data_IF_110358354923
#
_entry.id   IF_110358354923
#
_cell.length_a   1.000
_cell.length_b   1.000
_cell.length_c   1.000
_cell.angle_alpha   90.00
_cell.angle_beta   90.00
_cell.angle_gamma   90.00
#
_symmetry.space_group_name_H-M   'P 1'
#
loop_
_entity.id
_entity.type
_entity.pdbx_description
1 polymer ?
#
# COMPACT_ATOMS: atom_id res chain seq x y z
N UNK A 1 30.35 3.14 -11.40
CA UNK A 1 30.26 2.30 -10.13
C UNK A 1 29.66 1.11 -11.03
N UNK A 2 29.73 -0.05 -10.35
CA UNK A 2 28.92 -1.12 -10.38
C UNK A 2 27.69 -0.65 -9.28
N UNK A 3 26.65 -1.12 -10.15
CA UNK A 3 24.79 -0.78 -9.41
C UNK A 3 25.15 -1.44 -7.73
N UNK A 4 25.10 -0.52 -7.06
CA UNK A 4 24.88 -1.65 -5.20
C UNK A 4 23.15 -1.82 -5.32
N UNK A 5 22.56 -3.00 -4.99
CA UNK A 5 21.25 -3.22 -4.45
C UNK A 5 20.79 -3.22 -3.03
N UNK A 6 20.60 -2.45 -2.39
CA UNK A 6 20.23 -2.32 -1.45
C UNK A 6 18.91 -2.62 -0.61
N UNK A 7 18.30 -3.83 0.33
CA UNK A 7 17.46 -4.30 0.99
C UNK A 7 17.03 -3.13 2.19
N UNK A 8 15.74 -2.73 2.09
CA UNK A 8 15.09 -2.05 3.43
C UNK A 8 14.18 -2.54 4.44
N UNK A 9 15.04 -2.98 5.07
CA UNK A 9 14.27 -4.02 6.75
C UNK A 9 13.50 -3.01 7.53
N UNK A 10 11.92 -2.63 6.75
CA UNK A 10 10.87 -1.94 7.74
C UNK A 10 10.00 -3.19 8.22
N UNK A 11 10.55 -3.56 9.14
CA UNK A 11 9.74 -4.14 10.11
C UNK A 11 9.99 -3.79 11.61
N UNK A 12 9.08 -4.14 12.23
CA UNK A 12 8.52 -3.67 14.16
C UNK A 12 9.14 -4.68 14.45
N UNK A 13 10.10 -5.82 14.43
CA UNK A 13 10.30 -7.34 15.07
C UNK A 13 11.33 -7.41 14.37
N UNK A 14 12.78 -7.50 15.14
CA UNK A 14 14.43 -8.08 14.75
C UNK A 14 14.47 -9.43 14.33
N UNK A 15 13.61 -10.35 14.87
CA UNK A 15 13.49 -11.98 14.24
C UNK A 15 13.05 -11.72 12.55
N UNK A 16 12.21 -11.47 12.22
CA UNK A 16 11.71 -11.06 11.09
C UNK A 16 12.83 -10.28 10.10
N UNK A 17 13.26 -9.21 10.45
CA UNK A 17 13.89 -8.32 9.92
C UNK A 17 15.19 -9.40 9.55
N UNK A 18 15.64 -10.40 10.12
CA UNK A 18 16.75 -10.82 10.22
C UNK A 18 16.27 -11.98 9.17
N UNK A 19 15.41 -13.03 9.25
CA UNK A 19 14.70 -13.65 8.46
C UNK A 19 15.11 -13.19 6.99
N UNK A 20 14.55 -11.78 6.62
CA UNK A 20 14.71 -11.24 5.93
C UNK A 20 15.77 -10.69 4.93
N UNK A 21 16.31 -10.48 5.70
CA UNK A 21 18.03 -9.99 5.54
C UNK A 21 18.85 -11.48 4.93
N UNK A 22 18.80 -12.76 5.83
CA UNK A 22 19.33 -13.58 5.19
C UNK A 22 18.94 -14.22 3.98
N UNK A 23 17.43 -14.69 3.29
CA UNK A 23 17.06 -14.37 2.31
C UNK A 23 17.69 -13.73 1.16
N UNK A 24 17.50 -12.47 1.57
CA UNK A 24 17.99 -11.45 0.48
C UNK A 24 20.16 -11.58 0.45
N UNK A 25 20.34 -12.14 1.70
CA UNK A 25 22.05 -12.15 0.96
C UNK A 25 21.74 -13.23 0.50
N UNK A 26 21.17 -14.44 0.51
CA UNK A 26 20.97 -15.61 -0.44
C UNK A 26 20.74 -15.21 -1.65
N UNK A 27 19.87 -13.83 -2.23
CA UNK A 27 19.58 -13.89 -3.36
C UNK A 27 20.42 -12.58 -3.96
N UNK A 28 21.45 -12.39 -3.20
CA UNK A 28 22.60 -11.23 -3.93
C UNK A 28 22.51 -10.06 -4.27
N UNK A 29 21.96 -9.80 -2.89
CA UNK A 29 21.89 -8.51 -1.80
C UNK A 29 23.23 -7.77 -1.46
N UNK A 30 23.53 -6.27 -1.68
CA UNK A 30 25.44 -6.25 -1.82
C UNK A 30 25.06 -5.39 0.24
N UNK A 31 23.88 -4.62 -0.16
CA UNK A 31 23.67 -3.68 1.54
C UNK A 31 22.47 -4.24 1.82
N UNK A 32 22.90 -3.90 3.10
CA UNK A 32 21.49 -4.54 4.64
C UNK A 32 21.16 -2.80 5.43
N UNK A 33 20.12 -2.61 5.13
CA UNK A 33 19.72 -1.54 5.88
C UNK A 33 18.44 -1.50 6.60
N UNK A 34 18.81 -1.23 8.21
CA UNK A 34 18.32 -1.42 9.33
C UNK A 34 17.27 -0.33 8.85
N UNK A 35 15.97 -0.39 8.97
CA UNK A 35 15.18 0.59 8.49
C UNK A 35 14.14 1.24 9.35
N UNK A 36 14.51 2.40 9.34
CA UNK A 36 13.64 3.61 10.40
C UNK A 36 12.78 2.65 11.72
N UNK A 37 11.80 2.06 10.78
CA UNK A 37 10.58 1.65 11.64
C UNK A 37 11.41 0.42 13.03
N UNK A 38 12.43 -0.17 12.06
CA UNK A 38 13.35 -0.97 12.90
C UNK A 38 13.89 -0.55 14.68
N UNK A 39 14.62 0.27 13.89
CA UNK A 39 15.50 0.73 14.79
C UNK A 39 14.51 1.59 15.86
N UNK A 40 13.45 2.54 15.59
CA UNK A 40 12.49 2.70 16.80
C UNK A 40 11.94 1.75 17.56
N UNK A 41 11.35 0.49 17.24
CA UNK A 41 11.10 -0.61 17.67
C UNK A 41 11.91 -1.06 18.35
N UNK A 42 13.09 -1.62 18.33
CA UNK A 42 14.04 -2.25 19.18
C UNK A 42 15.31 -1.51 19.19
N UNK A 43 15.39 -0.38 18.92
CA UNK A 43 16.59 0.55 19.16
C UNK A 43 17.99 0.01 18.29
N UNK A 44 19.40 0.70 18.68
CA UNK A 44 20.11 0.35 17.53
C UNK A 44 20.96 -1.29 17.84
N UNK A 45 20.16 -1.96 19.22
CA UNK A 45 20.46 -3.76 18.92
C UNK A 45 20.25 -3.35 17.80
N UNK A 46 19.60 -3.67 16.99
CA UNK A 46 19.05 -4.19 15.95
C UNK A 46 20.18 -4.40 15.08
N UNK A 47 21.00 -2.84 14.65
CA UNK A 47 22.19 -2.63 13.82
C UNK A 47 23.15 -3.74 14.49
N UNK A 48 23.03 -3.72 15.80
CA UNK A 48 24.19 -4.64 16.10
C UNK A 48 24.19 -5.82 16.30
N UNK A 49 22.77 -6.28 15.89
CA UNK A 49 22.53 -7.76 15.88
C UNK A 49 22.88 -8.36 14.13
N UNK A 50 22.48 -7.42 13.12
CA UNK A 50 22.64 -7.58 11.54
C UNK A 50 24.01 -7.54 11.75
N UNK A 51 24.55 -6.44 12.10
CA UNK A 51 26.50 -6.35 11.85
C UNK A 51 27.05 -7.72 12.26
N UNK A 52 26.55 -8.42 13.53
CA UNK A 52 27.21 -9.48 13.79
C UNK A 52 26.83 -10.59 12.96
N UNK A 53 25.85 -10.49 12.35
CA UNK A 53 25.58 -11.98 11.00
C UNK A 53 26.03 -11.59 9.76
N UNK A 54 26.03 -10.16 9.28
CA UNK A 54 26.27 -9.86 7.85
C UNK A 54 27.71 -9.27 8.34
N UNK A 55 29.11 -9.54 9.16
CA UNK A 55 30.20 -8.72 8.75
C UNK A 55 30.94 -8.00 7.61
N UNK A 56 30.28 -9.12 6.74
CA UNK A 56 31.01 -8.43 4.78
C UNK A 56 30.48 -8.01 4.33
N UNK A 57 29.02 -7.42 5.06
CA UNK A 57 28.07 -6.59 3.90
C UNK A 57 28.01 -5.39 4.35
N UNK A 58 27.75 -3.99 3.62
CA UNK A 58 27.67 -2.94 4.06
C UNK A 58 26.15 -2.68 5.00
N UNK A 59 26.43 -2.19 6.17
CA UNK A 59 25.33 -1.97 7.08
C UNK A 59 24.98 -0.53 7.14
N UNK A 60 23.87 -0.30 6.80
CA UNK A 60 22.69 1.00 6.98
C UNK A 60 21.76 0.85 7.98
N UNK A 61 22.40 2.32 8.82
CA UNK A 61 21.61 2.46 9.34
C UNK A 61 20.76 3.75 9.37
N UNK A 62 18.87 3.23 9.15
CA UNK A 62 18.11 4.40 8.43
C UNK A 62 17.75 5.40 9.74
N UNK A 63 18.35 5.83 10.12
CA UNK A 63 18.18 6.83 11.58
C UNK A 63 17.44 8.15 11.07
N UNK A 64 17.31 8.65 9.73
CA UNK A 64 16.96 9.79 9.60
C UNK A 64 16.82 10.94 10.74
N UNK A 65 17.89 10.82 10.99
CA UNK A 65 19.03 11.90 11.78
C UNK A 65 18.13 13.38 11.31
N UNK A 66 17.68 14.30 12.53
CA UNK A 66 16.62 15.25 12.20
C UNK A 66 17.41 16.59 12.86
N UNK A 67 18.01 16.19 13.92
CA UNK A 67 18.67 16.80 15.30
C UNK A 67 19.86 16.08 15.96
N UNK A 68 20.56 16.54 16.36
CA UNK A 68 22.03 15.96 17.11
C UNK A 68 22.61 15.36 16.33
N UNK A 69 23.56 16.04 15.16
CA UNK A 69 23.80 15.04 14.50
C UNK A 69 24.48 14.28 14.55
N UNK A 70 25.27 14.87 15.77
CA UNK A 70 27.17 13.92 16.55
C UNK A 70 26.93 13.21 16.91
N UNK A 71 25.12 13.47 18.23
CA UNK A 71 25.26 12.04 19.06
C UNK A 71 24.48 11.15 18.38
N UNK A 72 23.78 11.42 17.13
CA UNK A 72 23.26 9.88 16.41
C UNK A 72 23.83 9.17 15.88
N UNK A 73 24.43 9.66 14.72
CA UNK A 73 25.80 9.47 14.16
C UNK A 73 27.14 8.44 15.23
N UNK A 74 27.54 9.14 15.77
CA UNK A 74 28.04 8.41 16.99
C UNK A 74 27.63 6.98 17.71
N UNK A 75 26.65 7.59 18.05
CA UNK A 75 25.41 6.14 18.48
C UNK A 75 25.43 4.83 17.40
N UNK A 76 24.88 5.41 16.14
CA UNK A 76 24.31 4.42 15.09
C UNK A 76 25.82 4.15 14.86
N UNK A 77 26.92 4.39 14.48
CA UNK A 77 28.73 4.01 14.49
C UNK A 77 29.05 2.82 15.26
N UNK A 78 28.94 3.23 16.58
CA UNK A 78 29.22 2.73 17.72
C UNK A 78 28.35 1.07 17.58
N UNK A 79 27.50 1.21 17.29
CA UNK A 79 26.09 -0.05 16.72
C UNK A 79 27.27 -0.99 15.62
N UNK A 80 27.73 -0.59 15.29
CA UNK A 80 28.45 -1.25 13.74
C UNK A 80 28.08 -0.71 12.51
N UNK A 81 27.50 0.70 12.19
CA UNK A 81 26.54 0.94 11.28
C UNK A 81 27.87 1.89 10.21
N UNK A 82 28.28 1.14 8.94
CA UNK A 82 28.89 1.38 7.87
C UNK A 82 28.63 2.98 7.13
N UNK A 83 27.14 2.81 7.17
CA UNK A 83 26.73 4.10 6.41
C UNK A 83 25.22 4.66 7.64
N UNK A 84 25.23 5.88 7.74
CA UNK A 84 24.15 6.35 8.70
C UNK A 84 23.33 7.55 7.82
N UNK A 85 22.14 7.17 7.69
CA UNK A 85 21.19 8.18 7.42
C UNK A 85 20.76 9.81 7.87
N UNK A 86 20.41 10.74 7.18
CA UNK A 86 20.03 11.62 7.47
C UNK A 86 19.33 12.51 7.04
N UNK A 87 18.01 13.32 7.30
CA UNK A 87 17.54 14.04 6.49
C UNK A 87 18.04 15.31 5.60
N UNK A 88 17.64 15.57 4.61
CA UNK A 88 17.99 16.71 3.91
C UNK A 88 17.38 17.87 4.25
N UNK A 89 16.08 17.79 4.93
CA UNK A 89 15.45 19.26 5.35
C UNK A 89 16.37 19.33 6.91
N UNK A 90 17.00 18.45 7.36
CA UNK A 90 17.63 18.63 8.79
C UNK A 90 18.09 20.25 8.45
N UNK A 91 18.59 20.95 9.39
CA UNK A 91 19.50 21.79 9.59
C UNK A 91 20.86 21.77 9.15
N UNK A 92 21.50 22.81 8.68
CA UNK A 92 22.77 22.88 7.88
C UNK A 92 24.24 22.55 9.43
N UNK A 93 23.91 22.92 10.72
CA UNK A 93 24.69 22.67 11.38
C UNK A 93 24.51 21.21 12.00
N UNK A 94 23.26 20.78 11.53
CA UNK A 94 23.21 19.08 12.41
C UNK A 94 23.49 18.47 10.86
N UNK A 95 23.90 18.53 9.57
CA UNK A 95 24.30 17.98 8.51
C UNK A 95 26.31 18.20 9.35
N UNK A 96 26.62 19.57 9.07
CA UNK A 96 27.96 20.07 9.49
C UNK A 96 28.42 18.65 10.23
N UNK A 97 27.60 19.12 11.71
CA UNK A 97 28.46 17.92 12.49
C UNK A 97 28.25 16.52 12.43
N UNK A 98 27.46 16.02 12.01
CA UNK A 98 27.46 14.55 11.97
C UNK A 98 28.44 14.30 10.91
N UNK A 99 28.62 14.92 9.63
CA UNK A 99 29.96 14.91 8.94
C UNK A 99 31.04 14.86 9.76
N UNK A 100 31.15 15.53 10.56
CA UNK A 100 32.69 15.34 11.27
C UNK A 100 32.47 14.39 12.34
N UNK A 101 31.24 14.26 12.82
CA UNK A 101 30.90 12.78 13.75
C UNK A 101 31.71 11.27 12.63
N UNK A 102 31.22 11.34 10.98
CA UNK A 102 31.59 10.38 10.77
C UNK A 102 32.94 10.08 10.44
N UNK A 103 33.61 10.95 10.25
CA UNK A 103 34.99 11.28 9.85
C UNK A 103 35.89 10.45 10.91
N UNK A 104 35.09 10.94 12.35
CA UNK A 104 35.94 10.59 14.09
C UNK A 104 35.51 9.00 14.28
N UNK A 105 34.32 8.71 13.52
CA UNK A 105 34.03 7.14 13.92
C UNK A 105 34.29 6.16 12.71
N UNK A 106 34.44 6.93 11.44
CA UNK A 106 35.10 5.76 10.29
C UNK A 106 34.04 5.48 9.87
N UNK A 107 32.59 5.75 10.03
CA UNK A 107 31.59 5.44 8.90
C UNK A 107 31.24 6.81 7.37
N UNK A 108 30.75 6.47 7.28
CA UNK A 108 29.96 6.89 5.66
C UNK A 108 28.36 7.24 5.87
N UNK A 109 27.90 8.89 5.18
CA UNK A 109 26.78 9.36 5.44
C UNK A 109 26.14 9.19 3.93
N UNK A 110 24.69 9.34 4.48
CA UNK A 110 23.62 9.20 3.18
C UNK A 110 22.67 10.13 3.45
N UNK A 111 22.83 11.41 2.75
CA UNK A 111 21.27 12.42 2.92
C UNK A 111 20.20 11.60 2.14
N UNK A 112 18.63 11.50 2.63
CA UNK A 112 17.60 11.08 2.27
C UNK A 112 17.15 12.48 2.16
N UNK A 113 16.88 12.77 0.68
CA UNK A 113 16.00 14.32 0.54
C UNK A 113 14.53 14.33 0.42
N UNK A 114 13.88 12.98 1.08
CA UNK A 114 12.62 13.03 1.42
C UNK A 114 12.06 14.32 1.73
N UNK A 115 10.77 14.87 1.05
CA UNK A 115 10.43 16.16 1.65
C UNK A 115 10.93 17.46 0.86
N UNK A 116 12.28 17.35 0.67
CA UNK A 116 12.97 18.39 0.32
C UNK A 116 12.20 19.05 -0.87
N UNK A 117 11.91 20.44 -0.87
CA UNK A 117 11.31 21.27 -2.06
C UNK A 117 12.16 21.02 -3.38
N UNK A 118 13.40 21.94 -3.27
CA UNK A 118 14.19 21.25 -4.50
C UNK A 118 15.15 20.82 -4.15
N UNK A 119 14.88 19.64 -4.19
CA UNK A 119 15.76 18.42 -4.18
C UNK A 119 17.17 18.48 -4.85
N UNK A 120 17.22 19.39 -6.25
CA UNK A 120 18.42 19.36 -6.96
C UNK A 120 19.63 20.49 -6.23
N UNK A 121 18.88 21.67 -5.69
CA UNK A 121 19.70 22.78 -4.99
C UNK A 121 19.84 22.14 -3.90
N UNK A 122 19.26 21.48 -2.70
CA UNK A 122 19.91 20.78 -1.49
C UNK A 122 20.71 20.02 -1.72
N UNK A 123 20.38 19.06 -3.20
CA UNK A 123 21.59 17.76 -3.35
C UNK A 123 23.54 18.66 -3.50
N UNK A 124 23.36 19.56 -3.96
CA UNK A 124 24.63 20.44 -4.04
C UNK A 124 24.87 20.98 -2.99
N UNK A 125 24.38 21.49 -2.12
CA UNK A 125 24.74 21.92 -0.66
C UNK A 125 25.08 21.24 0.28
N UNK A 126 24.45 19.95 0.29
CA UNK A 126 25.04 18.86 1.07
C UNK A 126 26.17 17.78 0.41
N UNK A 127 26.29 18.08 -1.03
CA UNK A 127 27.28 17.51 -1.67
C UNK A 127 28.76 18.36 -0.80
N UNK A 128 28.60 20.32 -0.96
CA UNK A 128 29.56 20.87 -0.67
C UNK A 128 29.79 20.43 0.72
N UNK A 129 28.85 20.07 1.87
CA UNK A 129 28.98 19.79 3.18
C UNK A 129 30.05 18.49 3.71
N UNK A 130 30.37 17.24 2.66
CA UNK A 130 30.96 16.53 2.54
C UNK A 130 30.27 15.18 2.82
N UNK A 131 29.33 15.35 2.18
CA UNK A 131 28.34 13.87 2.41
C UNK A 131 28.58 12.67 1.93
N UNK A 132 29.12 11.50 1.82
CA UNK A 132 29.35 10.68 0.92
C UNK A 132 28.23 10.31 -0.14
N UNK A 133 27.22 10.23 -0.13
CA UNK A 133 25.91 9.78 -0.71
C UNK A 133 24.41 10.17 -0.72
N UNK A 134 23.74 10.38 -1.56
CA UNK A 134 22.49 11.16 -1.92
C UNK A 134 21.12 10.43 -1.93
N UNK A 135 20.45 10.10 -1.13
CA UNK A 135 18.89 9.65 -1.73
C UNK A 135 18.07 10.83 -2.31
N UNK A 136 18.04 10.15 -3.26
CA UNK A 136 16.54 10.65 -4.37
C UNK A 136 15.33 9.92 -3.69
N UNK A 137 14.72 10.05 -2.70
CA UNK A 137 13.15 9.53 -1.96
C UNK A 137 12.14 10.36 -2.51
N UNK A 138 11.19 9.83 -3.13
CA UNK A 138 10.12 10.13 -3.34
C UNK A 138 8.97 8.99 -2.61
N UNK A 139 8.43 10.12 -1.47
CA UNK A 139 7.27 8.85 -0.43
C UNK A 139 6.07 9.21 -1.41
N UNK A 140 5.24 7.85 -0.72
CA UNK A 140 3.72 7.49 -1.40
C UNK A 140 3.21 8.63 -1.74
N UNK A 141 2.92 9.85 -0.49
CA UNK A 141 2.12 10.87 -0.85
C UNK A 141 2.97 12.03 -1.86
N UNK A 142 3.95 12.03 -1.85
CA UNK A 142 5.03 12.52 -3.10
C UNK A 142 4.39 12.47 -4.50
N UNK A 143 4.98 11.03 -4.61
CA UNK A 143 3.71 9.82 -5.65
C UNK A 143 2.88 10.73 -6.54
N UNK A 144 1.60 10.40 -5.29
CA UNK A 144 0.02 10.57 -5.32
C UNK A 144 0.01 12.22 -5.80
N UNK A 145 1.11 13.14 -5.41
CA UNK A 145 1.08 14.85 -6.25
C UNK A 145 1.49 14.37 -7.63
N UNK A 146 1.88 13.37 -7.84
CA UNK A 146 2.68 13.39 -9.39
C UNK A 146 4.29 13.37 -9.43
N UNK A 147 4.73 13.18 -8.36
CA UNK A 147 6.24 13.51 -8.01
C UNK A 147 6.98 11.92 -8.98
N UNK A 148 7.63 11.79 -9.93
CA UNK A 148 8.16 10.88 -10.04
C UNK A 148 9.95 10.73 -10.07
N UNK A 149 9.94 9.56 -8.98
CA UNK A 149 11.21 9.75 -8.66
C UNK A 149 12.73 9.28 -9.59
N UNK A 150 11.88 8.59 -10.67
CA UNK A 150 12.66 8.84 -12.00
C UNK A 150 13.60 9.92 -12.76
N UNK A 151 12.46 11.01 -12.43
CA UNK A 151 12.81 12.05 -13.51
C UNK A 151 13.28 13.01 -12.24
N UNK A 152 13.58 13.04 -11.18
CA UNK A 152 13.76 14.03 -10.57
C UNK A 152 15.45 13.16 -9.77
N UNK A 153 16.06 11.98 -10.18
CA UNK A 153 16.92 11.34 -10.14
C UNK A 153 17.83 11.85 -11.67
N UNK A 154 17.21 11.95 -12.26
CA UNK A 154 18.08 12.44 -14.14
C UNK A 154 18.05 13.72 -13.72
N UNK A 155 17.81 14.71 -12.95
CA UNK A 155 17.74 16.15 -13.06
C UNK A 155 19.16 16.08 -12.24
N UNK A 156 19.36 15.49 -10.78
CA UNK A 156 19.89 15.45 -10.11
C UNK A 156 21.58 14.81 -10.42
N UNK A 157 21.42 13.93 -10.94
CA UNK A 157 22.61 12.90 -11.43
C UNK A 157 23.55 14.02 -12.65
N UNK A 158 22.33 15.21 -13.05
CA UNK A 158 23.57 16.03 -13.68
C UNK A 158 24.40 17.05 -12.91
N UNK A 159 23.85 17.22 -11.42
CA UNK A 159 24.23 18.64 -11.10
C UNK A 159 25.15 18.07 -9.65
N UNK A 160 24.98 16.92 -9.05
CA UNK A 160 26.31 16.16 -8.34
C UNK A 160 26.98 14.97 -8.26
N UNK A 161 28.68 14.94 -8.34
CA UNK A 161 29.14 13.94 -8.24
C UNK A 161 29.48 12.95 -7.60
N UNK A 162 28.88 12.84 -6.36
CA UNK A 162 28.90 11.75 -5.38
C UNK A 162 27.72 10.87 -5.54
N UNK A 163 27.93 8.98 -5.43
CA UNK A 163 27.14 8.56 -5.76
C UNK A 163 25.71 8.60 -5.33
N UNK A 164 24.60 8.57 -6.10
CA UNK A 164 23.06 8.77 -5.92
C UNK A 164 22.81 7.46 -5.54
N UNK A 165 21.80 6.97 -4.40
CA UNK A 165 20.78 6.48 -3.96
C UNK A 165 19.53 6.68 -5.04
N UNK A 166 18.15 5.81 -4.63
CA UNK A 166 17.08 5.76 -4.68
C UNK A 166 16.20 5.29 -4.21
N UNK A 167 15.13 6.02 -3.66
CA UNK A 167 14.27 5.01 -2.81
C UNK A 167 12.71 5.34 -3.19
N UNK A 168 11.72 4.34 -2.78
CA UNK A 168 10.62 4.90 -2.89
C UNK A 168 9.68 3.91 -4.06
N UNK A 169 9.20 2.78 -4.06
CA UNK A 169 8.12 1.83 -4.57
C UNK A 169 9.55 1.05 -5.73
N UNK A 170 10.62 0.72 -5.69
CA UNK A 170 11.65 0.45 -6.53
C UNK A 170 11.70 -0.92 -6.47
N UNK A 171 11.39 -1.66 -7.74
CA UNK A 171 10.91 -2.99 -8.15
C UNK A 171 12.05 -3.50 -9.36
N UNK A 172 11.32 -4.78 -10.34
CA UNK A 172 12.48 -5.38 -11.14
C UNK A 172 11.70 -4.88 -12.55
N UNK A 173 11.02 -3.94 -12.31
CA UNK A 173 10.43 -3.05 -13.71
C UNK A 173 11.39 -1.73 -13.76
N UNK A 174 11.65 -1.14 -12.83
CA UNK A 174 11.95 0.24 -11.85
C UNK A 174 13.54 0.27 -11.90
N UNK A 175 14.03 -0.99 -11.38
CA UNK A 175 15.44 -0.70 -10.64
C UNK A 175 16.57 -0.39 -12.13
N UNK A 176 16.30 -1.22 -12.88
CA UNK A 176 17.07 -1.16 -14.19
C UNK A 176 17.06 0.41 -14.66
N UNK A 177 16.20 1.09 -15.02
CA UNK A 177 15.68 2.08 -15.38
C UNK A 177 16.34 3.57 -14.48
N UNK A 178 16.31 3.49 -13.17
CA UNK A 178 16.67 3.88 -12.14
C UNK A 178 18.22 3.79 -12.54
N UNK A 179 19.11 2.80 -13.01
CA UNK A 179 19.82 2.81 -12.38
C UNK A 179 20.58 3.30 -14.23
N UNK A 180 19.89 3.37 -15.08
CA UNK A 180 20.08 4.09 -16.53
C UNK A 180 19.87 5.85 -16.64
N UNK A 181 19.32 6.08 -15.27
CA UNK A 181 19.15 7.50 -14.74
C UNK A 181 19.78 7.74 -13.97
N UNK A 182 20.88 7.27 -13.75
CA UNK A 182 22.29 7.94 -12.39
C UNK A 182 22.29 7.10 -11.02
N UNK A 183 21.56 6.18 -11.02
CA UNK A 183 21.92 5.60 -9.87
C UNK A 183 22.68 4.71 -9.06
N UNK A 184 23.36 4.55 -8.65
CA UNK A 184 24.56 3.66 -8.42
C UNK A 184 24.09 3.02 -7.26
N UNK A 185 23.10 3.30 -6.16
CA UNK A 185 22.65 2.72 -4.82
C UNK A 185 20.82 1.87 -5.54
N UNK A 186 20.50 1.03 -5.22
CA UNK A 186 19.01 0.75 -5.42
C UNK A 186 18.55 0.29 -4.00
N UNK A 187 17.71 0.94 -3.59
CA UNK A 187 17.02 0.75 -2.31
C UNK A 187 15.89 0.11 -2.36
N UNK A 188 15.43 -1.06 -2.21
CA UNK A 188 14.42 -1.80 -2.45
C UNK A 188 13.81 -2.32 -1.06
N UNK A 189 12.69 -1.70 -0.43
CA UNK A 189 12.05 -2.61 0.98
C UNK A 189 11.00 -3.09 0.09
N UNK A 190 9.92 -2.46 0.23
CA UNK A 190 8.13 -3.63 -0.14
C UNK A 190 8.32 -4.58 -1.35
N UNK A 191 9.10 -4.88 -1.80
CA UNK A 191 9.19 -5.72 -2.95
C UNK A 191 10.00 -7.13 -2.97
N UNK A 192 10.45 -6.81 -2.05
CA UNK A 192 11.65 -7.49 -1.48
C UNK A 192 11.23 -8.27 -0.05
N UNK A 193 10.87 -7.36 1.06
CA UNK A 193 10.38 -7.22 2.34
C UNK A 193 9.07 -7.26 2.27
N UNK A 194 8.34 -7.88 1.43
CA UNK A 194 6.48 -8.05 1.44
C UNK A 194 6.42 -9.50 0.55
N UNK A 195 7.76 -9.72 0.08
CA UNK A 195 8.08 -10.69 -0.74
C UNK A 195 7.10 -12.38 0.25
N UNK A 196 6.53 -13.16 -0.78
CA UNK A 196 6.22 -14.39 0.20
C UNK A 196 7.71 -14.93 -0.25
N UNK A 197 8.43 -14.93 -1.17
CA UNK A 197 9.81 -15.17 -1.18
C UNK A 197 11.27 -14.34 -1.11
N UNK A 198 11.32 -13.85 -0.20
CA UNK A 198 12.16 -12.87 -0.32
C UNK A 198 13.89 -13.00 -1.27
N UNK A 199 14.07 -14.29 -1.22
CA UNK A 199 15.67 -14.37 -1.98
C UNK A 199 15.11 -14.36 -3.47
N UNK A 200 14.04 -15.23 -3.68
CA UNK A 200 13.91 -15.07 -5.09
C UNK A 200 13.48 -13.75 -5.39
N UNK A 201 12.95 -12.83 -4.98
CA UNK A 201 12.78 -11.36 -5.49
C UNK A 201 13.89 -11.14 -5.52
N UNK A 202 14.72 -10.94 -4.66
CA UNK A 202 16.21 -9.95 -4.98
C UNK A 202 16.98 -10.53 -5.95
N UNK A 203 17.01 -12.13 -6.09
CA UNK A 203 17.69 -12.72 -7.52
C UNK A 203 16.94 -11.83 -8.88
N UNK A 204 15.38 -11.81 -8.66
CA UNK A 204 15.14 -11.10 -9.95
C UNK A 204 15.19 -9.92 -9.96
N UNK A 205 15.28 -8.85 -9.03
CA UNK A 205 15.79 -7.81 -8.91
C UNK A 205 17.65 -7.11 -9.65
N UNK A 206 17.77 -8.22 -8.59
CA UNK A 206 20.03 -8.52 -9.48
C UNK A 206 19.82 -8.48 -10.63
N UNK A 207 19.01 -9.20 -11.16
CA UNK A 207 19.16 -10.17 -12.53
C UNK A 207 18.69 -9.10 -13.58
N UNK A 208 17.70 -8.36 -13.27
CA UNK A 208 16.94 -6.99 -13.69
C UNK A 208 17.81 -5.72 -13.79
N UNK A 209 18.55 -5.68 -12.64
CA UNK A 209 19.85 -4.13 -12.98
C UNK A 209 20.66 -5.06 -13.52
N UNK A 210 21.11 -6.17 -13.46
CA UNK A 210 22.88 -7.03 -14.02
C UNK A 210 22.69 -6.78 -15.80
N UNK A 211 21.41 -7.59 -16.31
CA UNK A 211 20.90 -7.40 -17.94
C UNK A 211 20.20 -5.78 -18.65
N UNK A 212 20.44 -4.48 -17.24
CA UNK A 212 19.96 -3.72 -17.86
C UNK A 212 18.45 -3.52 -18.85
N UNK A 213 17.49 -4.45 -18.15
CA UNK A 213 16.65 -4.56 -18.51
C UNK A 213 14.80 -4.75 -17.44
N UNK A 214 13.90 -4.05 -17.40
CA UNK A 214 12.57 -4.97 -16.73
C UNK A 214 12.25 -6.12 -16.73
N UNK A 215 12.17 -6.71 -15.65
CA UNK A 215 11.74 -8.15 -15.24
C UNK A 215 10.32 -8.06 -14.72
N UNK A 216 8.92 -8.33 -15.81
CA UNK A 216 7.31 -8.06 -15.45
C UNK A 216 7.36 -8.58 -14.07
N UNK A 217 6.73 -7.97 -13.21
CA UNK A 217 5.95 -8.74 -11.68
C UNK A 217 4.47 -7.99 -12.01
N UNK A 218 3.77 -9.41 -11.15
CA UNK A 218 2.37 -8.65 -10.60
C UNK A 218 2.11 -7.87 -9.45
N UNK A 219 3.25 -8.18 -8.52
CA UNK A 219 3.10 -8.04 -6.90
C UNK A 219 3.84 -6.32 -6.83
N UNK A 220 3.86 -5.45 -5.80
CA UNK A 220 4.61 -4.59 -5.73
C UNK A 220 4.83 -3.08 -6.85
N UNK A 221 3.37 -3.60 -7.43
CA UNK A 221 3.74 -2.15 -8.21
C UNK A 221 2.28 -0.77 -7.44
N UNK A 222 2.88 0.36 -7.96
CA UNK A 222 1.25 1.12 -7.21
C UNK A 222 1.02 1.17 -8.92
N UNK A 223 -0.20 1.38 -8.70
CA UNK A 223 -1.40 1.75 -9.70
C UNK A 223 -1.92 3.52 -9.66
N UNK A 224 -2.19 3.69 -11.01
CA UNK A 224 -3.01 5.37 -10.94
C UNK A 224 -4.64 4.86 -10.88
N UNK A 225 -4.74 3.88 -11.61
CA UNK A 225 -6.20 3.29 -11.78
C UNK A 225 -6.73 2.33 -10.56
N UNK A 226 -7.51 3.14 -9.40
CA UNK A 226 -7.76 1.93 -8.41
C UNK A 226 -8.87 0.68 -8.69
N UNK A 227 -9.74 1.12 -9.37
CA UNK A 227 -10.49 -0.10 -10.04
C UNK A 227 -9.75 -1.30 -10.04
N UNK A 228 -8.31 -1.57 -10.92
CA UNK A 228 -7.78 -2.35 -11.14
C UNK A 228 -7.31 -3.30 -9.80
N UNK A 229 -6.97 -2.61 -8.67
CA UNK A 229 -6.37 -3.67 -7.44
C UNK A 229 -7.78 -3.78 -6.73
N UNK A 230 -9.13 -2.91 -6.59
CA UNK A 230 -10.17 -3.09 -6.12
C UNK A 230 -10.79 -4.68 -5.98
N UNK A 231 -10.37 -4.81 -7.81
CA UNK A 231 -10.61 -6.37 -7.59
C UNK A 231 -10.08 -7.35 -7.40
N UNK A 232 -8.89 -6.57 -6.72
CA UNK A 232 -8.02 -8.20 -6.53
C UNK A 232 -8.12 -8.41 -4.59
N UNK A 233 -8.05 -7.22 -4.15
CA UNK A 233 -8.14 -7.31 -2.76
C UNK A 233 -9.48 -7.30 -1.96
N UNK A 234 -9.80 -7.98 -0.87
CA UNK A 234 -10.92 -8.26 -0.39
C UNK A 234 -11.73 -7.33 0.71
N UNK A 235 -12.79 -7.23 1.26
CA UNK A 235 -13.28 -5.94 1.58
C UNK A 235 -12.62 -5.79 3.65
N UNK A 236 -12.18 -7.01 3.49
CA UNK A 236 -11.02 -6.93 5.17
C UNK A 236 -9.89 -6.70 4.44
N UNK A 237 -9.28 -6.54 3.32
CA UNK A 237 -7.79 -5.78 3.24
C UNK A 237 -8.09 -4.30 3.20
N UNK A 238 -9.41 -3.76 2.30
CA UNK A 238 -9.69 -2.52 2.52
C UNK A 238 -10.02 -1.63 3.50
N UNK A 239 -10.76 -2.69 4.48
CA UNK A 239 -11.20 -1.94 5.84
C UNK A 239 -9.86 -1.74 6.86
N UNK A 240 -8.79 -2.70 6.40
CA UNK A 240 -7.66 -2.41 7.48
C UNK A 240 -7.02 -1.14 6.54
N UNK A 241 -6.77 -1.20 5.62
CA UNK A 241 -6.05 0.21 4.83
C UNK A 241 -6.64 1.37 5.21
N UNK A 242 -8.33 1.63 5.50
CA UNK A 242 -8.63 2.06 6.07
C UNK A 242 -9.02 2.24 7.94
N UNK A 243 -8.34 1.98 8.26
CA UNK A 243 -7.79 1.57 9.53
C UNK A 243 -9.22 1.24 10.52
N UNK A 244 -9.69 0.16 9.61
CA UNK A 244 -11.05 -0.63 10.43
C UNK A 244 -12.37 0.04 9.99
N UNK A 245 -12.40 1.18 9.09
CA UNK A 245 -13.60 1.40 9.01
C UNK A 245 -14.29 1.11 7.45
N UNK A 246 -15.06 1.69 7.03
CA UNK A 246 -15.83 1.90 5.66
C UNK A 246 -16.88 0.66 5.49
N UNK A 247 -16.62 0.01 6.27
CA UNK A 247 -18.06 -1.64 6.38
C UNK A 247 -19.02 -1.41 6.30
N UNK A 248 -20.13 -1.20 5.48
CA UNK A 248 -21.63 -0.79 5.33
C UNK A 248 -22.31 -1.95 6.23
N UNK A 249 -22.61 -1.35 7.70
CA UNK A 249 -23.73 -2.02 8.61
C UNK A 249 -24.88 -3.10 8.16
N UNK A 250 -24.98 -4.25 8.42
CA UNK A 250 -25.81 -4.73 8.16
C UNK A 250 -26.82 -5.43 6.78
N UNK A 251 -25.51 -4.53 5.92
CA UNK A 251 -25.40 -5.39 4.30
C UNK A 251 -24.98 -6.15 4.32
N UNK A 252 -25.67 -7.31 3.68
CA UNK A 252 -25.20 -9.23 3.46
C UNK A 252 -25.06 -9.26 2.01
N UNK A 253 -24.13 -9.91 1.85
CA UNK A 253 -23.81 -10.90 0.67
C UNK A 253 -25.22 -11.81 0.72
N UNK A 254 -26.45 -11.60 -0.50
CA UNK A 254 -27.46 -12.68 -0.29
C UNK A 254 -27.32 -13.44 -1.65
N UNK A 255 -27.02 -12.77 -2.68
CA UNK A 255 -26.69 -13.93 -4.01
C UNK A 255 -25.83 -14.19 -4.55
N UNK A 256 -24.16 -13.71 -3.84
CA UNK A 256 -22.71 -13.58 -4.04
C UNK A 256 -22.26 -14.75 -4.25
N UNK A 257 -22.05 -15.59 -5.31
CA UNK A 257 -21.45 -17.09 -5.51
C UNK A 257 -19.72 -17.41 -5.16
N UNK A 258 -18.96 -15.98 -5.32
CA UNK A 258 -17.63 -16.22 -4.89
C UNK A 258 -16.65 -15.09 -5.66
N UNK A 259 -17.43 -14.42 -6.77
CA UNK A 259 -16.81 -13.28 -7.14
C UNK A 259 -16.58 -12.23 -6.45
N UNK A 260 -15.63 -11.63 -6.38
CA UNK A 260 -15.86 -10.28 -5.78
C UNK A 260 -16.25 -9.09 -6.70
N UNK A 261 -16.96 -7.83 -6.56
CA UNK A 261 -17.55 -6.94 -7.23
C UNK A 261 -16.85 -5.99 -6.59
N UNK A 262 -15.99 -4.76 -7.43
CA UNK A 262 -16.08 -3.76 -7.79
C UNK A 262 -16.14 -2.75 -8.67
N UNK A 263 -17.08 -1.23 -8.19
CA UNK A 263 -17.35 -0.76 -9.19
C UNK A 263 -17.58 0.73 -8.97
N UNK A 264 -18.29 2.02 -9.45
CA UNK A 264 -18.18 3.21 -9.23
C UNK A 264 -19.52 3.42 -8.59
N UNK A 265 -20.13 4.19 -7.32
CA UNK A 265 -21.70 4.30 -7.14
C UNK A 265 -22.44 5.29 -8.01
N UNK A 266 -23.64 4.26 -8.20
CA UNK A 266 -24.89 4.94 -8.77
C UNK A 266 -25.62 4.88 -7.71
N UNK A 267 -26.40 5.90 -6.88
CA UNK A 267 -26.48 6.37 -5.55
C UNK A 267 -28.22 6.73 -5.61
N UNK A 268 -29.09 6.19 -4.98
CA UNK A 268 -30.62 5.85 -4.94
C UNK A 268 -30.92 6.33 -4.25
N UNK A 269 -32.06 7.15 -4.00
CA UNK A 269 -32.71 7.24 -2.24
C UNK A 269 -34.49 7.08 -2.71
N UNK A 270 -35.12 5.92 -2.15
CA UNK A 270 -35.96 6.02 -2.63
C UNK A 270 -36.51 5.74 -1.19
N UNK A 271 -38.42 5.55 -0.62
CA UNK A 271 -38.99 5.11 0.38
C UNK A 271 -39.21 3.61 1.05
N UNK A 272 -39.32 3.56 1.89
CA UNK A 272 -39.80 1.93 1.88
C UNK A 272 -40.75 1.14 0.98
N UNK A 273 -40.49 0.29 0.25
CA UNK A 273 -41.45 -0.47 -0.94
C UNK A 273 -41.64 0.80 -1.79
N UNK A 274 -40.81 1.74 -2.58
CA UNK A 274 -40.90 2.11 -3.58
C UNK A 274 -39.33 1.65 -4.25
N UNK A 275 -40.08 1.18 -5.09
CA UNK A 275 -39.11 0.28 -6.20
C UNK A 275 -39.14 0.76 -7.60
N UNK A 276 -39.68 2.42 -7.98
CA UNK A 276 -39.39 3.19 -9.35
C UNK A 276 -38.29 3.70 -9.85
N UNK A 277 -37.83 4.50 -8.56
CA UNK A 277 -36.63 5.04 -8.68
C UNK A 277 -35.54 4.15 -9.21
N UNK A 278 -35.24 2.91 -8.30
CA UNK A 278 -34.59 1.28 -8.56
C UNK A 278 -34.24 1.05 -9.24
N UNK A 279 -35.24 0.90 -10.20
CA UNK A 279 -35.00 0.24 -11.76
C UNK A 279 -34.70 1.15 -12.46
N UNK A 280 -35.31 2.76 -12.19
CA UNK A 280 -34.92 3.81 -12.86
C UNK A 280 -33.46 3.71 -13.20
N UNK A 281 -32.47 3.76 -12.12
CA UNK A 281 -31.33 3.65 -12.05
C UNK A 281 -30.54 2.92 -12.76
N UNK A 282 -31.08 1.66 -13.67
CA UNK A 282 -30.44 0.87 -14.78
C UNK A 282 -30.18 1.68 -15.71
N UNK A 283 -31.10 2.85 -16.36
CA UNK A 283 -31.34 3.64 -17.23
C UNK A 283 -29.24 4.37 -16.71
N UNK A 284 -29.75 5.22 -15.74
CA UNK A 284 -28.56 5.84 -15.92
C UNK A 284 -26.96 5.45 -15.31
N UNK A 285 -27.14 4.10 -14.71
CA UNK A 285 -25.70 3.37 -14.33
C UNK A 285 -25.22 2.97 -15.72
N UNK A 286 -23.83 2.84 -15.44
CA UNK A 286 -23.03 2.64 -16.97
C UNK A 286 -22.53 1.19 -16.89
N UNK A 287 -21.69 0.63 -18.33
CA UNK A 287 -21.21 -1.05 -17.54
C UNK A 287 -19.91 -0.70 -16.64
N UNK A 288 -20.09 -1.69 -15.60
CA UNK A 288 -19.36 -1.77 -14.48
C UNK A 288 -19.67 -1.17 -13.09
N UNK A 289 -20.72 -0.08 -13.13
CA UNK A 289 -21.23 0.60 -12.40
C UNK A 289 -21.92 -0.46 -10.97
N UNK A 290 -22.03 0.28 -9.94
CA UNK A 290 -22.62 -0.55 -8.52
C UNK A 290 -24.12 0.72 -8.39
N UNK A 291 -25.19 0.00 -8.25
CA UNK A 291 -25.79 0.27 -7.55
C UNK A 291 -26.48 0.57 -6.34
N UNK A 292 -26.35 1.61 -5.42
CA UNK A 292 -26.06 1.50 -4.18
C UNK A 292 -27.45 2.26 -4.02
N UNK A 293 -28.37 1.83 -3.08
CA UNK A 293 -29.65 1.81 -2.84
C UNK A 293 -30.09 1.93 -1.27
N UNK A 294 -30.52 3.22 -0.41
CA UNK A 294 -30.92 3.39 0.26
C UNK A 294 -32.78 3.66 0.34
N UNK A 295 -33.19 2.66 0.81
CA UNK A 295 -34.63 2.53 0.96
C UNK A 295 -35.30 2.61 2.29
N UNK A 296 -34.49 2.89 3.26
CA UNK A 296 -35.01 3.12 4.97
C UNK A 296 -34.69 2.23 5.64
N UNK A 297 -34.18 1.18 4.82
CA UNK A 297 -33.59 -0.07 5.91
C UNK A 297 -34.30 -1.42 5.63
N UNK A 298 -35.47 -1.42 5.95
CA UNK A 298 -36.93 -2.47 6.08
C UNK A 298 -37.80 -1.83 5.19
N UNK A 299 -38.90 -3.07 5.10
CA UNK A 299 -40.03 -3.41 4.61
C UNK A 299 -39.98 -3.74 3.26
N UNK A 300 -41.16 -3.59 2.16
CA UNK A 300 -41.44 -4.25 1.09
C UNK A 300 -40.54 -4.40 0.03
N UNK A 301 -39.73 -5.51 -0.76
CA UNK A 301 -39.24 -5.44 -1.31
C UNK A 301 -38.65 -4.26 -2.49
N UNK A 302 -37.65 -3.60 -2.95
CA UNK A 302 -37.34 -3.15 -3.52
C UNK A 302 -36.64 -3.44 -4.71
N UNK A 303 -36.42 -4.38 -5.07
CA UNK A 303 -35.50 -4.92 -6.13
C UNK A 303 -35.95 -6.81 -5.89
N UNK A 304 -35.59 -7.08 -7.55
CA UNK A 304 -36.22 -8.22 -7.34
C UNK A 304 -35.28 -9.11 -8.85
N UNK A 305 -35.69 -10.37 -9.44
CA UNK A 305 -35.12 -11.16 -10.47
C UNK A 305 -34.84 -10.21 -11.78
N UNK A 306 -36.43 -9.62 -11.89
CA UNK A 306 -36.58 -8.30 -13.53
C UNK A 306 -35.37 -7.21 -13.29
N UNK A 307 -35.11 -6.90 -12.20
CA UNK A 307 -34.17 -5.76 -12.51
C UNK A 307 -32.62 -5.82 -12.73
N UNK A 308 -32.65 -7.78 -11.62
CA UNK A 308 -31.28 -8.31 -11.76
C UNK A 308 -31.05 -8.74 -12.99
N UNK A 309 -31.71 -8.59 -14.11
CA UNK A 309 -31.88 -9.21 -15.74
C UNK A 309 -31.41 -7.80 -16.32
N UNK A 310 -32.20 -6.93 -16.08
CA UNK A 310 -31.70 -5.34 -16.86
C UNK A 310 -30.27 -5.19 -16.55
N UNK A 311 -29.40 -5.04 -15.11
CA UNK A 311 -28.43 -5.09 -14.85
C UNK A 311 -27.40 -5.73 -15.60
N UNK A 312 -27.30 -7.53 -15.65
CA UNK A 312 -26.75 -8.30 -16.34
C UNK A 312 -26.83 -8.00 -17.49
N UNK A 313 -27.69 -7.88 -18.34
CA UNK A 313 -27.83 -7.31 -19.63
C UNK A 313 -26.70 -6.29 -20.09
N UNK A 314 -26.89 -4.85 -19.27
CA UNK A 314 -26.49 -3.76 -19.39
C UNK A 314 -25.03 -3.62 -18.93
N UNK A 315 -24.34 -4.57 -17.87
CA UNK A 315 -23.22 -5.05 -17.89
C UNK A 315 -22.89 -3.97 -16.10
N UNK A 316 -23.64 -3.96 -15.58
CA UNK A 316 -23.87 -3.59 -14.35
C UNK A 316 -23.36 -4.41 -13.41
N UNK A 317 -22.11 -3.90 -12.26
CA UNK A 317 -21.42 -5.16 -11.65
C UNK A 317 -22.14 -5.44 -10.51
N UNK A 318 -22.88 -5.32 -9.70
CA UNK A 318 -23.88 -5.93 -8.78
C UNK A 318 -24.97 -4.38 -8.55
N UNK A 319 -26.02 -4.41 -6.93
CA UNK A 319 -26.82 -3.90 -6.58
C UNK A 319 -26.07 -3.92 -5.11
N UNK A 320 -26.39 -2.97 -4.36
CA UNK A 320 -26.35 -3.11 -2.83
C UNK A 320 -27.46 -2.10 -2.25
N UNK A 321 -27.90 -2.40 -1.26
CA UNK A 321 -29.15 -2.49 -1.04
C UNK A 321 -29.92 -2.61 1.06
N UNK A 322 -29.70 -1.13 1.19
CA UNK A 322 -30.30 -0.32 2.69
C UNK A 322 -31.83 -1.15 2.44
N UNK A 323 -32.29 -1.95 2.71
CA UNK A 323 -33.62 -2.53 2.05
C UNK A 323 -33.82 -3.99 2.22
N UNK A 324 -35.19 -4.27 1.35
CA UNK A 324 -35.09 -5.36 1.55
C UNK A 324 -35.56 -6.09 -0.40
N UNK A 325 -34.13 -7.07 -0.40
CA UNK A 325 -35.19 -7.93 -2.07
C UNK A 325 -35.90 -9.59 -1.51
N UNK A 326 -36.08 -9.76 -2.82
CA UNK A 326 -37.04 -10.76 -3.13
C UNK A 326 -36.07 -11.91 -4.42
N UNK A 327 -37.02 -12.70 -4.96
CA UNK A 327 -37.03 -13.65 -6.18
C UNK A 327 -35.51 -13.91 -5.94
N UNK A 328 -34.67 -14.52 -4.60
CA UNK A 328 -32.98 -14.59 -4.38
C UNK A 328 -32.47 -16.40 -5.27
N UNK A 329 -33.17 -17.39 -5.25
CA UNK A 329 -33.34 -18.32 -6.08
C UNK A 329 -32.33 -17.97 -7.47
N UNK A 330 -33.55 -17.32 -8.20
CA UNK A 330 -33.40 -17.05 -9.52
C UNK A 330 -32.23 -15.99 -9.48
N UNK A 331 -32.11 -14.68 -8.92
CA UNK A 331 -30.64 -14.01 -8.81
C UNK A 331 -29.77 -15.07 -8.69
N UNK A 332 -29.64 -15.96 -7.90
CA UNK A 332 -28.38 -17.06 -7.52
C UNK A 332 -28.42 -17.40 -8.81
N UNK A 333 -29.35 -18.51 -9.34
CA UNK A 333 -28.98 -19.27 -10.89
C UNK A 333 -28.25 -18.08 -11.88
N UNK A 334 -28.65 -16.62 -12.28
CA UNK A 334 -28.23 -15.76 -12.80
C UNK A 334 -26.94 -15.45 -12.51
N UNK A 335 -26.25 -15.57 -11.62
CA UNK A 335 -25.33 -14.92 -11.33
C UNK A 335 -24.88 -13.32 -10.98
N UNK A 336 -26.06 -12.96 -10.41
CA UNK A 336 -25.58 -11.46 -10.46
C UNK A 336 -25.92 -11.05 -8.28
N UNK A 337 -24.46 -10.37 -8.84
CA UNK A 337 -24.13 -10.27 -7.35
C UNK A 337 -25.03 -9.10 -6.23
N UNK A 338 -25.52 -9.06 -5.44
CA UNK A 338 -27.33 -8.31 -4.91
C UNK A 338 -26.44 -8.81 -3.40
N UNK A 339 -26.54 -7.17 -2.44
CA UNK A 339 -26.32 -7.20 -0.98
C UNK A 339 -26.98 -6.54 -0.69
N UNK A 340 -27.89 -6.80 0.67
CA UNK A 340 -29.53 -6.60 1.09
C UNK A 340 -29.44 -6.81 2.85
N UNK A 341 -29.90 -5.46 3.25
CA UNK A 341 -30.50 -6.12 5.21
C UNK A 341 -31.22 -7.03 4.71
N UNK A 342 -32.50 -7.30 3.85
CA UNK A 342 -33.26 -8.31 4.33
C UNK A 342 -33.76 -8.81 3.17
N UNK A 343 -34.32 -9.60 2.97
CA UNK A 343 -34.68 -10.69 2.17
C UNK A 343 -36.42 -11.44 2.47
N UNK A 344 -37.07 -10.69 2.00
CA UNK A 344 -38.60 -10.96 1.92
C UNK A 344 -39.80 -11.31 0.30
N UNK A 345 -40.81 -11.67 0.57
CA UNK A 345 -41.48 -12.23 -0.68
C UNK A 345 -42.25 -11.22 -1.21
N UNK A 346 -42.47 -10.47 0.02
CA UNK A 346 -43.81 -9.14 -0.62
C UNK A 346 -42.84 -8.26 -0.88
N UNK A 347 -43.30 -7.36 -2.25
CA UNK A 347 -43.14 -6.53 -3.24
C UNK A 347 -43.56 -5.27 -2.86
N UNK A 348 -42.78 -3.83 -3.02
CA UNK A 348 -43.11 -2.88 -3.01
C UNK A 348 -44.16 -2.11 -4.00
N UNK A 349 -44.61 -0.85 -4.65
CA UNK A 349 -45.59 -0.33 -5.39
C UNK A 349 -44.39 0.33 -6.14
N UNK A 350 -44.42 0.81 -7.41
CA UNK A 350 -43.70 2.03 -8.02
C UNK A 350 -44.68 3.17 -7.36
N UNK A 351 -44.11 3.75 -6.64
CA UNK A 351 -44.76 5.42 -5.82
C UNK A 351 -44.16 6.21 -7.08
N UNK A 352 -42.71 6.07 -7.31
CA UNK A 352 -42.48 7.22 -8.26
C UNK A 352 -41.24 8.41 -7.73
N UNK A 353 -41.28 8.25 -6.22
CA UNK A 353 -40.60 8.60 -5.11
C UNK A 353 -39.17 8.62 -5.26
N UNK A 354 -38.53 9.56 -4.80
CA UNK A 354 -36.65 9.55 -4.72
C UNK A 354 -36.42 10.28 -5.95
N UNK A 355 -34.74 9.92 -5.65
CA UNK A 355 -33.61 10.72 -6.00
C UNK A 355 -32.37 9.27 -6.77
N UNK A 356 -32.13 9.74 -7.84
CA UNK A 356 -30.77 9.14 -8.38
C UNK A 356 -29.49 10.47 -8.56
N UNK A 357 -28.20 9.73 -7.61
CA UNK A 357 -27.23 10.86 -7.71
C UNK A 357 -27.23 11.45 -6.71
N UNK A 358 -27.35 11.37 -5.69
CA UNK A 358 -27.55 12.69 -4.73
C UNK A 358 -27.04 11.32 -3.53
N UNK A 359 -26.03 12.24 -2.58
CA UNK A 359 -25.86 11.64 -1.03
C UNK A 359 -26.75 10.57 -0.24
N UNK A 360 -26.00 9.64 -0.22
CA UNK A 360 -27.14 8.81 0.79
C UNK A 360 -26.34 8.16 2.11
N UNK A 361 -27.17 7.90 2.71
CA UNK A 361 -26.58 6.99 4.22
C UNK A 361 -27.29 5.54 3.02
N UNK A 362 -25.80 4.48 3.38
CA UNK A 362 -26.32 3.04 3.38
C UNK A 362 -25.14 2.18 4.23
N UNK A 363 -26.23 1.31 5.00
CA UNK A 363 -25.34 0.50 6.24
C UNK A 363 -25.23 0.76 7.13
N UNK A 364 -25.04 2.19 7.49
CA UNK A 364 -24.59 3.56 8.42
C UNK A 364 -23.44 4.29 7.81
N UNK A 365 -23.03 4.30 6.42
CA UNK A 365 -21.70 4.91 6.29
C UNK A 365 -22.46 6.07 5.12
N UNK A 366 -21.59 7.13 4.67
CA UNK A 366 -22.44 8.01 3.25
C UNK A 366 -21.69 7.34 2.28
N UNK A 367 -22.61 8.10 1.70
CA UNK A 367 -21.82 7.22 -0.06
C UNK A 367 -21.82 8.64 -0.96
N UNK A 368 -21.18 8.97 -1.76
CA UNK A 368 -21.43 9.95 -2.97
C UNK A 368 -21.55 9.19 -4.27
N UNK A 369 -22.19 9.87 -5.16
CA UNK A 369 -22.26 9.57 -6.55
C UNK A 369 -20.79 9.17 -7.06
N UNK A 370 -20.26 8.17 -7.71
CA UNK A 370 -19.19 7.95 -8.15
C UNK A 370 -18.04 7.55 -7.20
N UNK A 371 -18.24 7.25 -5.80
CA UNK A 371 -17.47 6.73 -4.88
C UNK A 371 -17.30 5.09 -5.09
N UNK A 372 -16.38 4.29 -4.70
CA UNK A 372 -16.04 3.05 -5.12
C UNK A 372 -16.37 1.99 -4.19
N UNK A 373 -17.20 1.33 -4.85
CA UNK A 373 -17.79 0.06 -3.63
C UNK A 373 -17.21 -1.28 -4.22
N UNK A 374 -17.08 -2.25 -3.23
CA UNK A 374 -16.14 -3.08 -3.11
C UNK A 374 -17.11 -4.30 -2.31
N UNK A 375 -17.69 -5.13 -3.00
CA UNK A 375 -18.23 -6.14 -2.01
C UNK A 375 -18.06 -7.57 -1.94
N UNK A 376 -17.93 -8.40 -1.16
CA UNK A 376 -17.42 -9.66 -1.30
C UNK A 376 -18.80 -10.67 -0.31
N UNK A 377 -17.99 -11.84 0.40
CA UNK A 377 -19.06 -12.78 1.07
C UNK A 377 -19.00 -12.06 2.69
N UNK A 378 -17.76 -11.13 3.13
CA UNK A 378 -17.89 -10.58 4.16
C UNK A 378 -18.76 -9.40 4.13
N UNK A 379 -19.03 -8.52 3.44
CA UNK A 379 -20.24 -7.49 3.09
C UNK A 379 -19.57 -6.45 1.80
N UNK A 380 -20.05 -5.66 2.38
CA UNK A 380 -19.59 -4.42 1.30
C UNK A 380 -18.61 -3.42 1.89
N UNK A 381 -17.89 -2.49 1.25
CA UNK A 381 -17.11 -1.05 2.14
C UNK A 381 -16.93 -0.38 0.80
N UNK A 382 -17.52 1.25 1.41
CA UNK A 382 -17.11 2.47 0.78
C UNK A 382 -15.94 2.87 0.55
N UNK A 383 -15.57 3.30 -0.14
CA UNK A 383 -14.05 3.90 -0.44
C UNK A 383 -14.39 5.47 -1.31
N UNK A 384 -13.96 6.41 -0.67
CA UNK A 384 -14.34 7.88 -1.29
C UNK A 384 -13.36 8.14 -2.40
N UNK A 385 -14.61 8.40 -3.22
CA UNK A 385 -13.61 8.39 -4.89
C UNK A 385 -11.91 9.79 -4.72
N UNK A 386 -12.03 10.52 -3.78
CA UNK A 386 -10.66 11.27 -3.59
C UNK A 386 -9.75 10.35 -3.18
N UNK A 387 -10.15 9.60 -2.12
CA UNK A 387 -8.76 8.79 -1.89
C UNK A 387 -8.50 7.20 -2.30
N UNK A 388 -9.25 6.90 -3.45
CA UNK A 388 -9.49 5.56 -4.16
C UNK A 388 -7.86 5.36 -4.44
N UNK A 389 -7.06 5.96 -5.11
CA UNK A 389 -5.97 5.38 -5.38
C UNK A 389 -5.41 5.40 -4.37
N UNK A 390 -5.31 5.54 -2.96
CA UNK A 390 -4.24 5.55 -1.94
C UNK A 390 -5.12 4.74 -1.13
N UNK A 391 -5.98 4.80 -0.89
CA UNK A 391 -6.73 3.58 -0.01
C UNK A 391 -6.92 2.23 -0.82
N UNK A 392 -6.82 1.96 -2.54
CA UNK A 392 -6.83 0.86 -3.00
C UNK A 392 -5.33 0.46 -2.68
N UNK A 393 -4.60 1.39 -2.74
CA UNK A 393 -2.51 0.61 -2.73
C UNK A 393 -2.29 0.21 -1.69
N UNK A 394 -2.82 1.05 -0.42
CA UNK A 394 -2.68 0.28 1.11
C UNK A 394 -3.27 -1.16 1.37
N UNK A 395 -4.49 -0.82 0.28
CA UNK A 395 -5.17 -2.30 0.64
C UNK A 395 -4.00 -3.72 -0.11
N UNK A 396 -3.54 -3.07 -1.18
CA UNK A 396 -2.78 -3.88 -1.88
C UNK A 396 -1.98 -3.90 -1.32
N UNK A 397 -1.25 -3.12 -0.13
CA UNK A 397 -0.06 -3.58 0.68
C UNK A 397 -0.37 -4.05 1.94
N UNK A 398 -1.27 -4.04 2.47
CA UNK A 398 -2.00 -5.29 3.15
C UNK A 398 -2.27 -6.80 2.59
N UNK A 399 -2.60 -6.93 1.53
CA UNK A 399 -3.02 -8.06 0.94
C UNK A 399 -1.56 -8.57 0.61
N UNK A 400 -0.70 -7.94 0.20
CA UNK A 400 1.10 -8.63 -0.13
C UNK A 400 1.54 -8.82 1.17
N UNK A 401 1.48 -8.36 2.02
CA UNK A 401 1.79 -8.53 4.02
C UNK A 401 1.14 -10.00 4.09
N UNK A 402 -0.44 -9.60 4.15
CA UNK A 402 -0.83 -11.37 4.44
C UNK A 402 -0.62 -12.80 3.67
N UNK A 403 0.10 -12.27 2.18
CA UNK A 403 0.30 -13.33 1.89
C UNK A 403 1.79 -14.23 2.57
N UNK A 404 2.87 -12.78 2.69
CA UNK A 404 3.68 -13.37 3.21
C UNK A 404 3.55 -14.31 4.95
N UNK A 405 2.79 -13.91 5.44
CA UNK A 405 2.65 -14.11 6.69
C UNK A 405 2.03 -15.58 6.46
N UNK A 406 0.84 -15.44 5.46
CA UNK A 406 0.38 -16.79 5.23
C UNK A 406 1.57 -18.04 4.81
N UNK A 407 2.15 -17.51 3.85
CA UNK A 407 3.57 -18.80 3.78
C UNK A 407 4.01 -18.67 4.66
N UNK A 408 4.42 -18.10 5.85
CA UNK A 408 5.07 -18.59 7.28
C UNK A 408 4.17 -19.93 8.12
N UNK A 409 3.01 -19.32 7.96
CA UNK A 409 1.99 -20.27 8.78
C UNK A 409 2.06 -21.68 7.99
N UNK A 410 2.07 -21.57 6.43
CA UNK A 410 2.10 -22.89 5.42
C UNK A 410 2.94 -23.46 6.05
N UNK A 411 4.13 -23.17 6.39
CA UNK A 411 5.49 -23.52 6.96
C UNK A 411 5.58 -24.24 8.45
N UNK A 412 4.71 -24.19 8.98
CA UNK A 412 4.50 -24.65 10.31
C UNK A 412 4.44 -23.68 11.31
N UNK A 413 4.36 -22.53 11.62
CA UNK A 413 4.43 -21.19 12.37
C UNK A 413 2.94 -20.81 12.72
N UNK A 414 2.46 -20.82 13.82
CA UNK A 414 1.36 -19.92 14.29
C UNK A 414 1.26 -18.62 13.78
N UNK A 415 0.25 -17.67 13.53
CA UNK A 415 -0.06 -16.60 13.49
C UNK A 415 0.72 -15.79 14.65
N UNK A 416 0.33 -16.00 15.76
CA UNK A 416 0.62 -15.91 17.25
C UNK A 416 2.20 -15.73 17.53
N UNK A 417 2.89 -16.50 16.77
CA UNK A 417 4.18 -16.77 16.57
C UNK A 417 4.91 -15.48 15.78
N UNK A 418 4.36 -15.64 14.65
CA UNK A 418 4.58 -15.11 13.48
C UNK A 418 4.38 -13.11 13.63
N UNK A 419 3.79 -13.12 14.68
CA UNK A 419 3.49 -11.43 14.68
C UNK A 419 3.78 -11.23 16.05
N UNK A 420 4.11 -12.09 17.09
CA UNK A 420 5.20 -12.27 18.01
C UNK A 420 3.92 -11.53 19.03
N UNK A 421 2.75 -11.93 18.90
CA UNK A 421 1.74 -10.97 19.99
C UNK A 421 2.08 -10.87 20.99
N UNK A 422 3.07 -11.92 22.12
CA UNK A 422 3.39 -11.78 22.93
C UNK A 422 4.02 -10.70 23.80
N UNK A 423 4.58 -10.03 22.76
CA UNK A 423 5.80 -9.17 23.32
C UNK A 423 4.64 -7.53 23.69
N UNK A 424 3.43 -8.22 22.93
CA UNK A 424 2.31 -6.29 23.37
C UNK A 424 1.69 -6.75 24.37
N UNK A 425 1.91 -8.60 24.94
CA UNK A 425 1.03 -8.51 26.46
C UNK A 425 1.48 -7.72 27.27
N UNK A 426 0.54 -6.63 28.22
CA UNK A 426 1.07 -6.18 29.20
C UNK A 426 1.58 -6.72 30.26
N UNK A 427 2.64 -6.83 30.43
CA UNK A 427 2.79 -7.62 31.92
C UNK A 427 2.37 -6.89 33.06
N UNK A 428 1.62 -7.42 33.97
CA UNK A 428 0.73 -6.35 34.75
C UNK A 428 1.87 -6.65 36.28
#
# INVERSE_FOLDING_TARGET
MKPELQVALDFLNLDRAIKVAEESVAGGVDWIEVGTPLIKSEGLDAVREIKKRFPKHKIVADMKVMDTGRYEVESAAKAGADIVVLLGVADDSTITDAVQAARNYGCELMVDLMNVEDMEKRAREVESMGVDYICVHVGVDQQMRGMDPISELKKISRSVKIPLAIAGGINSETAPIAVGSGASIIIVGGAISKAEDAKKATEIIKKAIEKGRPIKTELYKKYADPLKILKRVSTANISDAMHRSGHMEGIRAVSVTGERVAGRAVTVRTCPGDWAKTVEAIDVAEKGDIIVIDSGGTGKAVWGELASWSCKRKGISAVVIDGTTRDLEDIRKMGFPVFAREVKPTAGEPKGFGEINVPIKCGSVPVKPGDYIVGDLDGVVVIPKEKAVEIANRALDVFEKENRIRREIKKGSTLSRVLEIKKWERRG
#
